data_IF_974647706575
#
_entry.id   IF_974647706575
#
_cell.length_a   1.000
_cell.length_b   1.000
_cell.length_c   1.000
_cell.angle_alpha   90.00
_cell.angle_beta   90.00
_cell.angle_gamma   90.00
#
_symmetry.space_group_name_H-M   'P 1'
#
loop_
_entity.id
_entity.type
_entity.pdbx_description
1 polymer ?
#
# COMPACT_ATOMS: atom_id res chain seq x y z
N UNK A 1 36.07 -23.29 -10.16
CA UNK A 1 35.09 -23.42 -11.36
C UNK A 1 35.51 -24.39 -12.90
N UNK A 2 36.71 -24.85 -12.68
CA UNK A 2 37.12 -25.37 -13.74
C UNK A 2 37.17 -26.88 -13.92
N UNK A 3 36.82 -27.17 -12.43
CA UNK A 3 36.78 -28.66 -12.07
C UNK A 3 35.08 -28.94 -12.17
N UNK A 4 34.27 -27.94 -12.19
CA UNK A 4 32.84 -28.32 -11.85
C UNK A 4 32.52 -28.22 -13.89
N UNK A 5 32.78 -27.97 -14.80
CA UNK A 5 32.61 -28.09 -16.03
C UNK A 5 33.05 -29.15 -16.70
N UNK A 6 34.46 -30.07 -15.86
CA UNK A 6 34.59 -31.35 -16.66
C UNK A 6 33.77 -32.48 -15.90
N UNK A 7 33.18 -32.43 -15.06
CA UNK A 7 32.47 -33.24 -14.48
C UNK A 7 30.52 -32.97 -14.90
N UNK A 8 30.61 -31.74 -15.30
CA UNK A 8 29.00 -31.41 -15.90
C UNK A 8 28.80 -30.98 -17.12
N UNK A 9 29.57 -31.23 -17.55
CA UNK A 9 29.31 -30.12 -19.35
C UNK A 9 28.71 -29.60 -19.49
N UNK A 10 28.87 -27.81 -18.34
CA UNK A 10 28.88 -26.47 -18.39
C UNK A 10 29.14 -25.81 -19.54
N UNK A 11 28.49 -25.38 -20.43
CA UNK A 11 28.35 -23.98 -21.63
C UNK A 11 29.39 -22.92 -20.52
N UNK A 12 30.20 -22.98 -20.56
CA UNK A 12 31.14 -22.05 -20.16
C UNK A 12 31.29 -20.50 -21.12
N UNK A 13 30.61 -20.47 -22.36
CA UNK A 13 30.20 -19.17 -22.89
C UNK A 13 29.38 -18.25 -22.58
N UNK A 14 28.08 -19.84 -22.00
CA UNK A 14 26.95 -19.50 -21.67
C UNK A 14 26.84 -18.52 -19.98
N UNK A 15 27.61 -19.48 -19.29
CA UNK A 15 27.80 -18.59 -18.19
C UNK A 15 28.71 -17.26 -18.03
N UNK A 16 29.37 -17.22 -18.61
CA UNK A 16 30.51 -15.88 -19.19
C UNK A 16 29.55 -15.19 -19.61
N UNK A 17 28.54 -14.98 -20.07
CA UNK A 17 27.14 -14.31 -20.67
C UNK A 17 26.72 -13.93 -19.57
N UNK A 18 26.89 -14.19 -18.42
CA UNK A 18 25.86 -13.56 -16.98
C UNK A 18 27.17 -12.52 -16.23
N UNK A 19 27.32 -12.24 -15.37
CA UNK A 19 27.65 -11.48 -14.53
C UNK A 19 28.18 -12.78 -13.30
N UNK A 20 29.63 -13.32 -13.30
CA UNK A 20 30.35 -14.67 -12.57
C UNK A 20 30.17 -14.37 -11.01
N UNK A 21 29.89 -13.06 -10.50
CA UNK A 21 29.52 -12.00 -9.19
C UNK A 21 28.64 -12.58 -8.54
N UNK A 22 28.89 -13.03 -7.25
CA UNK A 22 27.55 -13.31 -6.03
C UNK A 22 26.29 -12.48 -6.30
N UNK A 23 26.39 -11.31 -6.28
CA UNK A 23 25.35 -10.00 -6.47
C UNK A 23 25.26 -9.63 -8.03
N UNK A 24 24.16 -9.27 -8.94
CA UNK A 24 24.25 -8.75 -9.88
C UNK A 24 24.46 -6.98 -9.59
N UNK A 25 25.58 -6.52 -10.24
CA UNK A 25 26.12 -4.61 -10.05
C UNK A 25 24.62 -4.01 -10.69
N UNK A 26 23.87 -4.27 -11.17
CA UNK A 26 23.02 -3.45 -11.67
C UNK A 26 22.00 -3.25 -10.32
N UNK A 27 22.06 -4.15 -9.64
CA UNK A 27 20.71 -3.96 -7.98
C UNK A 27 21.85 -3.83 -7.06
N UNK A 28 23.09 -3.69 -7.04
CA UNK A 28 23.38 -3.89 -5.95
C UNK A 28 25.06 -2.97 -5.80
N UNK A 29 25.77 -1.76 -5.34
CA UNK A 29 26.62 -0.98 -5.38
C UNK A 29 27.94 -2.10 -4.68
N UNK A 30 29.32 -1.56 -5.26
CA UNK A 30 30.62 -2.66 -4.47
C UNK A 30 30.35 -2.96 -3.23
N UNK A 31 29.91 -2.18 -2.61
CA UNK A 31 29.81 -2.37 -0.98
C UNK A 31 29.14 -3.05 -0.26
N UNK A 32 28.12 -3.98 -1.18
CA UNK A 32 27.20 -4.56 -0.90
C UNK A 32 25.84 -3.72 -0.48
N UNK A 33 25.57 -2.59 -0.68
CA UNK A 33 24.19 -1.82 -0.63
C UNK A 33 23.09 -1.61 -1.38
N UNK A 34 21.99 -1.88 -1.71
CA UNK A 34 20.94 -1.91 -2.73
C UNK A 34 21.00 -0.98 -3.52
N UNK A 35 21.57 -1.00 -4.88
CA UNK A 35 21.10 0.62 -5.94
C UNK A 35 19.42 0.85 -5.88
N UNK A 36 19.66 1.42 -4.80
CA UNK A 36 17.85 2.55 -4.73
C UNK A 36 17.79 3.57 -5.95
N UNK A 37 16.75 3.16 -6.43
CA UNK A 37 16.14 4.35 -7.55
C UNK A 37 15.40 5.16 -6.69
N UNK A 38 16.04 6.51 -6.46
CA UNK A 38 15.41 7.79 -5.90
C UNK A 38 13.93 8.16 -6.68
N UNK A 39 12.80 7.59 -6.47
CA UNK A 39 11.41 7.31 -6.57
C UNK A 39 10.98 8.47 -7.04
N UNK A 40 11.25 9.56 -5.79
CA UNK A 40 11.05 11.40 -5.42
C UNK A 40 11.58 11.95 -6.73
N UNK A 41 12.89 11.37 -7.26
CA UNK A 41 13.40 12.40 -8.40
C UNK A 41 12.93 12.06 -9.88
N UNK A 42 12.20 11.02 -10.14
CA UNK A 42 10.87 11.09 -11.32
C UNK A 42 9.98 12.15 -10.84
N UNK A 43 9.05 12.48 -9.85
CA UNK A 43 8.33 13.16 -9.20
C UNK A 43 8.77 14.51 -10.10
N UNK A 44 10.02 14.73 -9.45
CA UNK A 44 10.62 16.38 -9.73
C UNK A 44 10.86 16.61 -11.24
N UNK A 45 11.34 15.59 -11.77
CA UNK A 45 11.04 15.64 -13.09
C UNK A 45 9.78 16.06 -13.98
N UNK A 46 9.09 15.48 -13.32
CA UNK A 46 7.66 15.50 -14.11
C UNK A 46 7.13 16.62 -13.90
N UNK A 47 7.57 17.41 -12.49
CA UNK A 47 7.01 18.65 -11.71
C UNK A 47 7.44 20.12 -12.79
N UNK A 48 8.67 19.56 -13.17
CA UNK A 48 9.38 20.18 -14.36
C UNK A 48 8.98 20.76 -15.44
N UNK A 49 8.53 18.80 -16.19
CA UNK A 49 7.78 19.18 -17.48
C UNK A 49 6.30 19.88 -17.53
N UNK A 50 5.54 19.78 -16.28
CA UNK A 50 4.09 20.10 -16.46
C UNK A 50 3.89 21.46 -15.66
N UNK A 51 3.09 22.62 -16.31
CA UNK A 51 2.96 23.78 -15.85
C UNK A 51 2.13 23.83 -14.89
N UNK A 52 1.66 24.10 -13.52
CA UNK A 52 1.03 24.15 -13.14
C UNK A 52 -0.66 24.24 -13.81
N UNK A 53 -0.70 24.68 -14.87
CA UNK A 53 -1.90 25.44 -15.92
C UNK A 53 -2.54 23.54 -16.61
N UNK A 54 -2.10 22.73 -16.18
CA UNK A 54 -2.75 21.91 -16.96
C UNK A 54 -3.44 20.56 -16.24
N UNK A 55 -3.27 21.17 -14.77
CA UNK A 55 -4.15 19.95 -13.66
C UNK A 55 -5.46 20.05 -14.28
N UNK A 56 -6.11 18.78 -14.19
CA UNK A 56 -7.69 18.50 -14.57
C UNK A 56 -8.46 19.00 -13.77
N UNK A 57 -9.62 19.48 -13.51
CA UNK A 57 -10.48 20.61 -12.97
C UNK A 57 -11.55 18.96 -12.08
N UNK A 58 -11.40 18.77 -13.07
CA UNK A 58 -12.50 17.04 -12.71
C UNK A 58 -11.20 15.84 -12.63
N UNK A 59 -11.50 14.45 -11.79
CA UNK A 59 -11.16 13.35 -11.60
C UNK A 59 -11.50 12.31 -11.80
N UNK A 60 -12.16 11.44 -12.72
CA UNK A 60 -13.02 10.14 -12.95
C UNK A 60 -12.53 9.10 -11.82
N UNK A 61 -11.48 9.13 -12.04
CA UNK A 61 -10.77 8.30 -10.77
C UNK A 61 -9.88 8.89 -10.01
N UNK A 62 -9.58 8.51 -8.48
CA UNK A 62 -8.48 9.27 -7.67
C UNK A 62 -7.64 7.90 -7.00
N UNK A 63 -7.08 7.36 -7.12
CA UNK A 63 -6.24 6.40 -6.24
C UNK A 63 -5.51 6.52 -5.66
N UNK A 64 -5.39 5.99 -4.11
CA UNK A 64 -5.09 6.98 -2.93
C UNK A 64 -3.60 5.61 -2.81
N UNK A 65 -2.80 5.88 -2.21
CA UNK A 65 -1.65 4.89 -1.29
C UNK A 65 -2.46 5.09 0.13
N UNK A 66 -3.03 3.96 0.91
CA UNK A 66 -3.61 3.60 2.25
C UNK A 66 -2.58 4.09 3.42
N UNK A 67 -1.71 3.55 3.33
CA UNK A 67 -0.58 3.24 4.09
C UNK A 67 0.33 5.32 3.60
N UNK A 68 0.82 5.04 2.88
CA UNK A 68 0.86 6.97 2.47
C UNK A 68 0.14 7.64 3.31
N UNK A 69 -1.54 8.20 3.23
CA UNK A 69 -2.33 8.59 3.16
C UNK A 69 -2.06 8.75 4.96
N UNK A 70 -2.36 7.50 5.61
CA UNK A 70 -2.27 7.04 6.94
C UNK A 70 -1.35 8.50 7.97
N UNK A 71 0.21 8.11 7.29
CA UNK A 71 1.30 8.61 7.34
C UNK A 71 1.09 10.33 7.15
N UNK A 72 0.26 10.86 6.34
CA UNK A 72 -0.18 12.47 5.91
C UNK A 72 -1.07 12.57 7.14
N UNK A 73 -1.57 12.40 7.69
CA UNK A 73 -2.85 12.46 8.52
C UNK A 73 -2.28 13.18 9.57
N UNK A 74 -2.13 14.43 10.10
CA UNK A 74 -1.81 15.19 10.88
C UNK A 74 -3.29 16.06 12.00
N UNK A 75 -3.04 15.67 13.19
CA UNK A 75 -3.75 15.60 14.80
C UNK A 75 -5.14 14.75 14.37
N UNK A 76 -5.07 13.34 15.04
CA UNK A 76 -5.34 12.06 14.98
C UNK A 76 -6.58 12.32 15.47
N UNK A 77 -7.66 11.89 15.75
CA UNK A 77 -8.65 11.71 16.20
C UNK A 77 -8.73 11.10 17.71
N UNK A 78 -9.10 10.64 18.11
CA UNK A 78 -8.93 10.20 19.58
C UNK A 78 -9.11 8.14 19.59
N UNK A 79 -10.52 8.21 18.69
CA UNK A 79 -10.72 6.79 18.37
C UNK A 79 -10.83 6.19 17.28
N UNK A 80 -10.23 4.77 16.99
CA UNK A 80 -10.34 4.38 15.60
C UNK A 80 -11.59 4.81 14.79
N UNK A 81 -12.87 4.82 15.04
CA UNK A 81 -13.97 4.92 14.25
C UNK A 81 -14.30 6.86 13.65
N UNK A 82 -13.17 7.46 14.33
CA UNK A 82 -13.01 8.68 14.07
C UNK A 82 -11.82 8.72 13.09
N UNK A 83 -11.04 8.66 12.99
CA UNK A 83 -9.92 7.95 12.30
C UNK A 83 -10.48 7.56 10.81
N UNK A 84 -11.37 6.02 11.10
CA UNK A 84 -11.79 5.56 9.74
C UNK A 84 -12.54 7.06 8.91
N UNK A 85 -13.58 7.61 9.75
CA UNK A 85 -14.69 9.33 9.18
C UNK A 85 -13.50 10.15 8.77
N UNK A 86 -12.11 10.18 9.11
CA UNK A 86 -11.28 11.52 8.65
C UNK A 86 -10.89 10.87 7.40
N UNK A 87 -10.66 9.35 7.51
CA UNK A 87 -10.20 8.64 5.98
C UNK A 87 -11.10 8.59 5.16
N UNK A 88 -12.69 8.28 5.13
CA UNK A 88 -13.78 8.70 4.94
C UNK A 88 -13.78 10.35 3.57
N UNK A 89 -13.53 11.21 4.94
CA UNK A 89 -13.21 12.36 4.75
C UNK A 89 -12.26 12.89 3.44
N UNK A 90 -11.45 12.80 3.51
CA UNK A 90 -9.96 13.14 2.80
C UNK A 90 -10.60 12.58 1.57
N UNK A 91 -11.14 11.18 1.46
CA UNK A 91 -11.59 10.34 0.40
C UNK A 91 -12.25 11.04 -0.72
N UNK A 92 -13.45 11.27 -0.02
CA UNK A 92 -14.71 12.07 -0.47
C UNK A 92 -14.03 13.21 -1.03
N UNK A 93 -13.57 14.11 -0.17
CA UNK A 93 -13.68 15.48 -0.63
C UNK A 93 -12.82 15.94 -1.95
N UNK A 94 -12.06 15.21 -2.55
CA UNK A 94 -11.49 14.79 -4.12
C UNK A 94 -12.64 15.14 -4.96
N UNK A 95 -14.32 14.73 -4.52
CA UNK A 95 -15.33 15.02 -5.09
C UNK A 95 -15.42 14.22 -6.51
N UNK A 96 -14.45 13.27 -6.87
CA UNK A 96 -14.30 12.24 -7.68
C UNK A 96 -15.29 11.36 -7.65
N UNK A 97 -16.29 10.81 -8.56
CA UNK A 97 -16.97 9.69 -8.69
C UNK A 97 -16.32 8.13 -8.45
N UNK A 98 -15.08 8.17 -8.07
CA UNK A 98 -14.52 6.74 -7.98
C UNK A 98 -13.28 7.20 -7.37
N UNK A 99 -12.96 6.64 -5.80
CA UNK A 99 -11.94 6.65 -5.14
C UNK A 99 -11.27 5.43 -4.98
N UNK A 100 -10.07 4.70 -4.90
CA UNK A 100 -9.58 4.05 -4.84
C UNK A 100 -8.48 3.95 -3.67
N UNK A 101 -8.72 3.25 -2.60
CA UNK A 101 -7.27 3.16 -1.81
C UNK A 101 -7.21 1.78 -1.64
N UNK A 102 -5.74 1.99 -1.77
CA UNK A 102 -4.87 0.44 -2.29
C UNK A 102 -4.05 0.43 -0.64
N UNK A 103 -4.08 -0.87 -0.25
CA UNK A 103 -3.04 -1.10 1.13
C UNK A 103 -2.50 -2.25 1.09
N UNK A 104 -1.60 -2.16 1.09
CA UNK A 104 -0.10 -3.35 0.92
C UNK A 104 -0.20 -4.29 1.46
N UNK A 105 -0.48 -6.04 0.94
CA UNK A 105 -0.54 -7.04 1.68
C UNK A 105 0.83 -6.82 2.03
N UNK A 106 0.86 -7.17 3.45
CA UNK A 106 2.03 -8.37 4.53
C UNK A 106 1.93 -9.70 4.56
N UNK A 107 2.47 -10.36 3.39
CA UNK A 107 2.37 -11.84 2.91
C UNK A 107 4.31 -12.52 3.40
N UNK A 108 4.06 -13.27 4.03
CA UNK A 108 5.50 -13.79 4.06
C UNK A 108 5.75 -15.21 3.77
N UNK A 109 6.60 -15.81 3.17
CA UNK A 109 7.68 -15.25 2.59
C UNK A 109 7.39 -14.44 1.88
N UNK A 110 8.53 -12.86 1.24
CA UNK A 110 8.18 -12.05 0.37
C UNK A 110 9.00 -11.48 -0.11
N UNK A 111 9.18 -11.05 -1.47
CA UNK A 111 10.53 -10.09 -1.74
C UNK A 111 10.72 -9.23 -0.95
N UNK A 112 9.55 -8.46 -0.51
CA UNK A 112 9.68 -7.48 0.38
C UNK A 112 10.06 -7.40 1.70
N UNK A 113 10.25 -8.83 2.14
CA UNK A 113 10.58 -8.75 3.53
C UNK A 113 12.23 -8.23 3.56
N UNK A 114 13.43 -8.37 2.89
CA UNK A 114 14.69 -7.50 3.37
C UNK A 114 14.16 -6.19 2.96
N UNK A 115 13.21 -5.37 2.94
CA UNK A 115 13.55 -3.86 2.99
C UNK A 115 12.46 -3.52 4.26
N UNK A 116 11.35 -4.38 4.47
CA UNK A 116 10.51 -4.12 6.05
C UNK A 116 11.55 -4.63 6.85
N UNK A 117 12.80 -5.51 6.84
CA UNK A 117 13.95 -5.49 7.68
C UNK A 117 14.41 -4.14 7.95
N UNK A 118 14.91 -3.90 7.23
CA UNK A 118 15.65 -2.45 6.70
C UNK A 118 15.05 -1.18 7.26
N UNK A 119 13.72 -1.63 7.12
CA UNK A 119 12.69 -0.32 7.60
C UNK A 119 12.47 -0.79 9.44
N UNK A 120 12.46 -1.32 9.84
CA UNK A 120 12.61 -1.52 11.20
C UNK A 120 11.10 -1.88 11.31
N UNK A 121 10.75 -2.66 10.47
CA UNK A 121 9.11 -2.99 10.95
C UNK A 121 8.66 -4.37 11.86
N UNK A 122 8.01 -4.08 12.82
CA UNK A 122 8.00 -5.18 14.14
C UNK A 122 6.87 -6.11 13.54
N UNK A 123 6.71 -7.14 13.64
CA UNK A 123 5.93 -8.36 13.56
C UNK A 123 5.43 -8.77 14.71
N UNK A 124 6.30 -8.76 15.81
CA UNK A 124 6.28 -9.45 17.04
C UNK A 124 4.92 -9.24 18.33
N UNK A 125 4.68 -7.64 17.70
CA UNK A 125 3.16 -7.91 19.03
C UNK A 125 2.55 -7.59 18.48
N UNK A 126 1.11 -8.37 18.71
CA UNK A 126 -0.12 -8.68 18.41
C UNK A 126 -0.87 -7.63 18.78
N UNK A 127 -1.67 -6.76 18.21
CA UNK A 127 -2.65 -5.66 18.24
C UNK A 127 -3.75 -6.52 17.99
N UNK A 128 -4.82 -5.87 18.52
CA UNK A 128 -6.15 -5.78 17.65
C UNK A 128 -7.48 -4.29 18.22
N UNK A 129 -8.62 -4.10 17.49
CA UNK A 129 -9.12 -3.35 17.62
C UNK A 129 -10.57 -3.58 17.58
N UNK A 130 -11.33 -3.83 19.40
CA UNK A 130 -12.02 -4.03 19.56
C UNK A 130 -13.73 -3.48 19.18
N UNK A 131 -13.38 -2.50 18.47
CA UNK A 131 -14.13 -1.47 18.16
C UNK A 131 -13.90 -0.01 17.65
N UNK A 132 -15.43 0.97 17.44
CA UNK A 132 -14.79 2.14 16.54
C UNK A 132 -14.59 3.32 18.22
N UNK A 133 -15.69 2.86 19.22
CA UNK A 133 -15.04 3.94 20.43
C UNK A 133 -13.35 3.37 20.61
N UNK A 134 -12.92 2.41 20.63
CA UNK A 134 -11.25 2.22 20.87
C UNK A 134 -10.49 3.43 21.01
N UNK A 135 -10.25 3.95 21.93
CA UNK A 135 -9.42 4.72 22.35
C UNK A 135 -7.78 4.44 21.77
N UNK A 136 -7.25 5.31 20.97
CA UNK A 136 -5.86 5.02 20.14
C UNK A 136 -4.77 5.61 21.54
N UNK A 137 -3.78 4.64 21.45
CA UNK A 137 -2.14 4.95 22.56
C UNK A 137 -1.80 6.03 21.55
N UNK A 138 -1.13 6.76 22.44
CA UNK A 138 -0.33 8.31 22.13
C UNK A 138 0.59 8.86 20.70
N UNK A 139 1.21 7.23 20.19
CA UNK A 139 2.27 7.15 19.12
C UNK A 139 1.95 6.46 17.83
N UNK A 140 0.70 6.68 17.30
CA UNK A 140 0.16 5.98 16.32
C UNK A 140 1.38 5.41 14.89
N UNK A 141 2.14 6.69 15.02
CA UNK A 141 3.21 6.69 13.96
C UNK A 141 3.87 5.32 14.49
N UNK A 142 4.28 5.20 15.48
CA UNK A 142 5.02 3.98 16.37
C UNK A 142 4.44 2.30 15.88
N UNK A 143 2.96 2.62 16.25
CA UNK A 143 1.67 1.61 15.46
C UNK A 143 1.64 1.05 14.16
N UNK A 144 1.90 2.51 13.61
CA UNK A 144 1.93 1.94 12.16
C UNK A 144 3.12 1.17 11.59
N UNK A 145 4.24 1.31 12.49
CA UNK A 145 5.30 -0.21 12.05
C UNK A 145 5.14 -0.79 12.90
N UNK A 146 4.09 -1.58 12.99
CA UNK A 146 3.62 -2.91 13.44
C UNK A 146 2.66 -2.90 12.06
N UNK A 147 3.16 -4.35 11.66
CA UNK A 147 2.88 -4.99 10.70
C UNK A 147 1.49 -5.62 10.98
N UNK A 148 1.01 -6.48 12.19
CA UNK A 148 0.12 -6.80 12.82
C UNK A 148 -1.09 -5.83 12.96
N UNK A 149 -0.54 -4.28 13.51
CA UNK A 149 -1.97 -3.40 13.51
C UNK A 149 -2.03 -2.91 12.21
N UNK A 150 -1.27 -2.54 11.44
CA UNK A 150 -1.29 -2.50 9.87
C UNK A 150 -2.48 -3.19 9.24
N UNK A 151 -2.62 -4.26 9.37
CA UNK A 151 -3.33 -5.55 9.09
C UNK A 151 -4.24 -5.46 9.79
N UNK A 152 -5.01 -5.16 11.78
CA UNK A 152 -5.56 -5.34 11.90
C UNK A 152 -6.72 -4.13 11.42
N UNK A 153 -6.14 -2.99 11.42
CA UNK A 153 -6.17 -1.34 11.04
C UNK A 153 -7.21 -1.80 9.45
N UNK A 154 -6.63 -2.37 8.64
CA UNK A 154 -7.48 -1.91 7.53
C UNK A 154 -8.82 -3.18 7.38
N UNK A 155 -8.77 -4.26 7.94
CA UNK A 155 -9.84 -5.04 8.57
C UNK A 155 -10.98 -4.29 8.99
N UNK A 156 -10.18 -3.29 10.17
CA UNK A 156 -11.29 -2.32 10.81
C UNK A 156 -12.38 -1.80 10.20
N UNK A 157 -11.21 -0.97 8.99
CA UNK A 157 -11.81 0.12 8.13
C UNK A 157 -13.04 -1.06 7.19
N UNK A 158 -12.47 -2.01 6.44
CA UNK A 158 -13.13 -2.90 6.09
C UNK A 158 -14.70 -3.00 6.19
N UNK A 159 -14.87 -3.53 7.47
CA UNK A 159 -16.07 -3.57 8.59
C UNK A 159 -16.94 -2.04 8.69
N UNK A 160 -16.01 -1.24 9.34
CA UNK A 160 -16.68 0.01 10.11
C UNK A 160 -17.38 0.72 8.51
N UNK A 161 -16.64 0.68 7.50
CA UNK A 161 -17.45 1.77 6.46
C UNK A 161 -18.69 1.15 5.83
N UNK A 162 -19.38 -0.46 6.25
CA UNK A 162 -20.39 -0.38 6.40
C UNK A 162 -22.14 -0.22 7.13
N UNK A 163 -21.23 0.73 8.16
CA UNK A 163 -22.31 0.94 9.06
C UNK A 163 -23.00 2.32 8.68
N UNK A 164 -23.95 2.55 9.26
CA UNK A 164 -24.96 4.08 8.10
C UNK A 164 -24.48 5.35 8.91
N UNK A 165 -22.88 5.41 10.10
CA UNK A 165 -22.64 6.77 10.74
C UNK A 165 -21.39 6.90 9.24
N UNK A 166 -21.34 6.24 7.87
CA UNK A 166 -20.58 6.76 6.70
C UNK A 166 -21.36 6.88 5.61
N UNK A 167 -22.71 6.92 5.50
CA UNK A 167 -23.81 7.42 4.58
C UNK A 167 -23.36 8.93 4.13
N UNK A 168 -23.40 9.75 5.34
CA UNK A 168 -23.35 11.52 5.36
C UNK A 168 -21.69 11.65 4.46
N UNK A 169 -20.77 10.88 4.16
CA UNK A 169 -19.65 11.04 3.40
C UNK A 169 -19.49 10.13 2.09
N UNK A 170 -20.45 9.19 1.60
CA UNK A 170 -20.51 8.09 0.74
C UNK A 170 -21.64 8.70 0.21
N UNK A 171 -21.81 9.97 -0.27
CA UNK A 171 -23.13 10.51 -1.69
C UNK A 171 -23.12 9.66 -2.81
N UNK A 172 -22.24 10.81 -3.42
CA UNK A 172 -21.89 10.30 -5.33
C UNK A 172 -20.34 9.29 -5.11
N UNK A 173 -20.09 9.14 -4.03
CA UNK A 173 -18.63 8.33 -4.54
C UNK A 173 -18.72 7.27 -4.48
N UNK A 174 -17.87 6.82 -5.28
CA UNK A 174 -18.44 4.86 -4.95
C UNK A 174 -16.40 4.66 -5.06
N UNK A 175 -16.52 4.58 -3.45
CA UNK A 175 -15.20 4.11 -2.61
C UNK A 175 -15.30 2.34 -2.93
N UNK A 176 -13.91 2.45 -3.32
CA UNK A 176 -13.22 1.01 -3.70
C UNK A 176 -11.83 0.74 -2.65
N UNK A 177 -11.84 0.04 -1.76
CA UNK A 177 -10.77 -0.56 -0.78
C UNK A 177 -10.18 -1.75 -1.21
N UNK A 178 -8.99 -1.94 -2.31
CA UNK A 178 -8.16 -3.20 -2.20
C UNK A 178 -7.10 -3.18 -1.25
N UNK A 179 -7.64 -4.41 -0.75
CA UNK A 179 -6.47 -5.53 0.29
C UNK A 179 -6.59 -6.88 0.22
N UNK A 180 -6.70 -7.46 0.90
CA UNK A 180 -7.15 -8.82 0.43
C UNK A 180 -8.02 -9.18 -0.83
N UNK A 181 -9.17 -8.41 -0.93
CA UNK A 181 -10.04 -8.29 -1.43
C UNK A 181 -10.35 -6.87 -2.35
N UNK A 182 -11.35 -6.66 -3.38
CA UNK A 182 -11.66 -5.60 -3.95
C UNK A 182 -12.99 -4.97 -3.30
N UNK A 183 -13.55 -4.66 -2.14
CA UNK A 183 -14.09 -3.73 -1.34
C UNK A 183 -15.23 -2.70 -2.26
N UNK A 184 -15.80 -2.78 -2.65
CA UNK A 184 -16.88 -1.72 -3.48
C UNK A 184 -17.74 -1.08 -2.35
N UNK A 185 -17.28 0.21 -1.79
CA UNK A 185 -18.49 0.93 -0.84
C UNK A 185 -19.63 1.78 -1.87
N UNK A 186 -20.77 1.13 -2.02
CA UNK A 186 -21.80 2.55 -2.84
C UNK A 186 -23.18 2.65 -1.99
N UNK A 187 -23.61 3.77 -2.03
CA UNK A 187 -24.98 3.77 -1.36
C UNK A 187 -26.31 3.79 -2.16
N UNK A 188 -27.09 2.97 -1.78
CA UNK A 188 -27.97 2.65 -2.32
C UNK A 188 -29.34 2.54 -1.49
N UNK A 189 -30.58 3.26 -1.34
CA UNK A 189 -31.41 3.53 -0.56
C UNK A 189 -31.09 3.83 0.92
N UNK A 190 -30.10 4.33 1.33
CA UNK A 190 -29.87 5.19 2.28
C UNK A 190 -29.07 4.23 3.10
N UNK A 191 -28.72 3.32 2.56
CA UNK A 191 -28.11 1.85 3.02
C UNK A 191 -26.64 1.98 2.16
N UNK A 192 -25.24 1.60 3.10
CA UNK A 192 -24.21 1.47 2.33
C UNK A 192 -24.02 -0.31 1.60
N UNK A 193 -24.20 -0.49 0.82
CA UNK A 193 -23.97 -2.00 -0.10
C UNK A 193 -22.48 -2.03 -0.18
N UNK A 194 -22.11 -2.92 0.43
CA UNK A 194 -20.78 -3.49 0.19
C UNK A 194 -20.81 -4.52 -0.78
N UNK A 195 -19.56 -4.68 -1.90
CA UNK A 195 -19.67 -5.52 -2.55
C UNK A 195 -18.12 -5.99 -2.91
N UNK A 196 -18.01 -7.42 -3.46
CA UNK A 196 -16.53 -8.09 -3.95
C UNK A 196 -16.55 -7.52 -4.69
N UNK A 197 -15.71 -7.37 -5.65
CA UNK A 197 -15.67 -7.32 -6.86
C UNK A 197 -14.32 -8.02 -7.39
N UNK A 198 -14.46 -9.61 -7.74
CA UNK A 198 -13.28 -10.24 -8.07
C UNK A 198 -12.73 -10.55 -9.94
N UNK A 199 -13.50 -9.24 -10.73
CA UNK A 199 -12.59 -8.66 -11.55
C UNK A 199 -11.09 -7.78 -11.37
N UNK A 200 -11.23 -7.04 -10.16
CA UNK A 200 -10.26 -6.18 -10.12
C UNK A 200 -9.35 -6.99 -8.97
N UNK A 201 -9.25 -7.94 -8.58
CA UNK A 201 -8.71 -8.66 -7.81
C UNK A 201 -7.45 -9.74 -8.59
N UNK A 202 -6.03 -9.95 -8.46
CA UNK A 202 -5.01 -10.99 -8.72
C UNK A 202 -4.74 -11.04 -7.75
N UNK A 203 -4.98 -12.99 -7.71
CA UNK A 203 -4.30 -13.64 -6.66
C UNK A 203 -2.88 -14.19 -6.98
N UNK A 204 -2.33 -13.76 -8.11
CA UNK A 204 -0.88 -14.69 -8.56
C UNK A 204 0.45 -13.43 -8.42
N UNK A 205 -0.38 -12.27 -8.06
CA UNK A 205 0.36 -10.64 -8.09
C UNK A 205 1.19 -10.36 -7.05
N UNK A 206 2.39 -10.17 -6.41
CA UNK A 206 2.79 -9.71 -5.20
C UNK A 206 3.76 -8.69 -5.94
N UNK A 207 3.09 -7.66 -5.06
CA UNK A 207 3.83 -6.31 -5.65
C UNK A 207 5.46 -6.07 -5.37
N UNK A 208 5.94 -6.10 -7.01
CA UNK A 208 7.07 -5.71 -6.57
C UNK A 208 7.96 -4.82 -7.12
N UNK A 209 7.60 -4.28 -5.86
CA UNK A 209 8.47 -2.40 -5.96
C UNK A 209 9.83 -2.57 -5.63
N UNK A 210 10.81 -2.40 -6.48
CA UNK A 210 11.91 -2.20 -6.51
C UNK A 210 12.72 -1.34 -7.17
#
# INVERSE_FOLDING_TARGET
MLGLSMNHSIDFEKILCYPVIPIPMSLYHLDGTICKTEKSAIVAVFEKQHQQGDTPVIFDVVLVDGFFLLHTLRDDPATFGNISKKIMSCLTATKAPRVDIIFDQYISPSIKDYERNLRNEENSIDFNINGPMQIRKTYFNKELKNIKFKQTLVIFLIEHWRYPEMVPFIVQTVIILNYDFCYSYKLESNNIVQTINDNLYCENHEEADT
#
